data_IF_794107468431
#
_entry.id   IF_794107468431
#
_cell.length_a   1.000
_cell.length_b   1.000
_cell.length_c   1.000
_cell.angle_alpha   90.00
_cell.angle_beta   90.00
_cell.angle_gamma   90.00
#
_symmetry.space_group_name_H-M   'P 1'
#
loop_
_entity.id
_entity.type
_entity.pdbx_description
1 polymer ?
#
# COMPACT_ATOMS: atom_id res chain seq x y z
N UNK A 1 -10.53 44.83 -15.89
CA UNK A 1 -10.90 44.27 -14.73
C UNK A 1 -11.38 42.65 -14.61
N UNK A 2 -12.38 42.78 -15.67
CA UNK A 2 -13.24 41.56 -16.22
C UNK A 2 -11.41 40.64 -16.88
N UNK A 3 -11.10 40.86 -17.54
CA UNK A 3 -9.68 39.96 -18.06
C UNK A 3 -8.76 39.55 -17.30
N UNK A 4 -8.71 40.27 -16.21
CA UNK A 4 -7.83 39.95 -14.62
C UNK A 4 -8.74 38.81 -14.35
N UNK A 5 -9.74 38.91 -14.07
CA UNK A 5 -10.94 37.87 -13.19
C UNK A 5 -10.93 36.53 -13.81
N UNK A 6 -10.79 36.71 -15.23
CA UNK A 6 -11.08 35.45 -16.35
C UNK A 6 -9.42 35.05 -16.41
N UNK A 7 -8.41 35.61 -16.35
CA UNK A 7 -7.12 34.65 -16.21
C UNK A 7 -7.20 34.14 -14.85
N UNK A 8 -7.45 34.41 -13.97
CA UNK A 8 -7.11 34.26 -12.00
C UNK A 8 -8.28 32.68 -11.87
N UNK A 9 -9.22 33.09 -12.61
CA UNK A 9 -10.41 31.61 -12.89
C UNK A 9 -9.60 30.41 -13.47
N UNK A 10 -9.10 30.78 -14.64
CA UNK A 10 -8.39 29.66 -15.83
C UNK A 10 -7.25 28.59 -14.94
N UNK A 11 -6.59 29.75 -13.98
CA UNK A 11 -5.68 29.61 -13.25
C UNK A 11 -5.76 28.56 -12.22
N UNK A 12 -7.10 28.86 -11.40
CA UNK A 12 -7.39 28.04 -10.81
C UNK A 12 -8.53 27.27 -10.55
N UNK A 13 -8.91 26.73 -12.16
CA UNK A 13 -9.64 25.63 -12.89
C UNK A 13 -8.77 24.83 -13.24
N UNK A 14 -6.93 25.17 -13.95
CA UNK A 14 -6.23 24.41 -14.00
C UNK A 14 -5.30 23.85 -13.26
N UNK A 15 -5.50 24.61 -11.51
CA UNK A 15 -4.79 23.75 -10.58
C UNK A 15 -6.02 22.84 -9.64
N UNK A 16 -7.15 23.41 -10.18
CA UNK A 16 -7.98 22.29 -9.34
C UNK A 16 -8.46 21.02 -10.10
N UNK A 17 -8.19 20.84 -11.42
CA UNK A 17 -8.18 20.04 -12.44
C UNK A 17 -6.66 18.95 -12.16
N UNK A 18 -5.61 19.74 -11.84
CA UNK A 18 -3.92 19.22 -11.94
C UNK A 18 -4.11 18.40 -10.48
N UNK A 19 -4.73 19.21 -9.55
CA UNK A 19 -5.14 18.29 -8.00
C UNK A 19 -5.99 17.23 -8.20
N UNK A 20 -7.13 16.81 -9.42
CA UNK A 20 -7.92 15.85 -9.33
C UNK A 20 -7.17 14.62 -10.31
N UNK A 21 -6.50 15.36 -11.27
CA UNK A 21 -5.45 14.40 -11.81
C UNK A 21 -4.77 13.50 -11.01
N UNK A 22 -4.31 14.48 -10.86
CA UNK A 22 -2.56 13.86 -9.70
C UNK A 22 -3.33 12.83 -8.33
N UNK A 23 -4.58 13.59 -8.21
CA UNK A 23 -5.15 12.16 -7.08
C UNK A 23 -5.46 10.56 -8.21
N UNK A 24 -6.34 11.23 -9.30
CA UNK A 24 -6.16 10.14 -10.23
C UNK A 24 -5.00 8.89 -10.83
N UNK A 25 -4.01 9.65 -11.16
CA UNK A 25 -2.75 8.83 -11.41
C UNK A 25 -2.22 8.28 -10.32
N UNK A 26 -2.08 8.65 -9.06
CA UNK A 26 -1.24 7.59 -8.21
C UNK A 26 -2.13 6.11 -8.51
N UNK A 27 -1.39 5.31 -9.07
CA UNK A 27 -1.79 4.13 -9.11
C UNK A 27 -1.49 2.84 -8.66
N UNK A 28 -2.36 3.38 -7.09
CA UNK A 28 -2.32 2.46 -5.98
C UNK A 28 -2.42 0.89 -6.46
N UNK A 29 -1.09 -0.17 -5.70
CA UNK A 29 -1.29 -1.37 -6.69
C UNK A 29 -1.21 -2.26 -5.04
N UNK A 30 -1.71 -3.55 -5.16
CA UNK A 30 -1.68 -4.45 -4.08
C UNK A 30 -0.50 -5.32 -4.62
N UNK A 31 0.19 -5.01 -3.05
CA UNK A 31 1.29 -6.58 -2.73
C UNK A 31 1.35 -7.03 -1.83
N UNK A 32 1.52 -8.52 -2.22
CA UNK A 32 2.14 -9.41 -0.84
C UNK A 32 3.59 -9.37 -0.79
N UNK A 33 4.46 -9.27 0.46
CA UNK A 33 5.49 -8.92 0.76
C UNK A 33 5.81 -10.20 1.64
N UNK A 34 6.65 -10.99 1.35
CA UNK A 34 7.00 -11.85 2.42
C UNK A 34 8.48 -11.94 3.14
N UNK A 35 8.27 -11.32 4.89
CA UNK A 35 9.26 -10.91 5.62
C UNK A 35 10.06 -12.12 6.29
N UNK A 36 11.47 -11.87 6.55
CA UNK A 36 12.23 -12.50 7.34
C UNK A 36 12.60 -12.05 8.44
N UNK A 37 12.66 -12.47 9.30
CA UNK A 37 13.75 -11.81 10.27
C UNK A 37 13.32 -12.27 11.82
N UNK A 38 14.50 -11.95 12.88
CA UNK A 38 14.26 -12.61 14.27
C UNK A 38 13.29 -11.56 15.45
N UNK A 39 12.53 -12.12 15.45
CA UNK A 39 11.19 -11.53 16.83
C UNK A 39 12.34 -11.37 18.55
N UNK A 40 13.34 -12.90 18.28
CA UNK A 40 13.77 -13.55 19.30
C UNK A 40 15.16 -13.64 19.40
N UNK A 41 16.31 -12.86 19.38
CA UNK A 41 17.17 -13.25 19.69
C UNK A 41 17.59 -14.55 20.53
N UNK A 42 17.40 -15.35 21.24
CA UNK A 42 17.66 -16.75 21.37
C UNK A 42 17.18 -17.89 20.74
N UNK A 43 16.00 -17.43 20.23
CA UNK A 43 15.70 -18.65 18.61
C UNK A 43 16.83 -19.14 17.50
N UNK A 44 17.09 -20.19 17.25
CA UNK A 44 18.16 -20.63 16.31
C UNK A 44 17.34 -20.57 14.82
N UNK A 45 15.94 -20.74 14.21
CA UNK A 45 15.20 -20.31 13.54
C UNK A 45 15.05 -18.31 13.05
N UNK A 46 14.44 -18.32 12.20
CA UNK A 46 14.02 -17.03 11.83
C UNK A 46 12.56 -17.17 11.90
N UNK A 47 12.02 -16.22 12.25
CA UNK A 47 10.32 -16.15 11.61
C UNK A 47 9.83 -15.37 10.55
N UNK A 48 8.90 -15.63 9.73
CA UNK A 48 8.63 -15.34 8.68
C UNK A 48 7.07 -14.48 8.93
N UNK A 49 6.83 -13.35 8.10
CA UNK A 49 5.18 -12.59 8.26
C UNK A 49 5.49 -12.05 6.92
N UNK A 50 3.85 -12.68 6.55
CA UNK A 50 3.05 -12.41 5.04
C UNK A 50 2.65 -11.11 5.43
N UNK A 51 3.01 -10.17 4.40
CA UNK A 51 2.37 -8.83 4.80
C UNK A 51 1.67 -8.22 3.30
N UNK A 52 0.51 -7.85 3.59
CA UNK A 52 -0.05 -6.85 2.16
C UNK A 52 -0.08 -5.73 2.54
N UNK A 53 0.28 -5.11 1.48
CA UNK A 53 0.28 -3.58 1.48
C UNK A 53 -0.18 -2.92 0.42
N UNK A 54 -0.49 -1.31 0.11
CA UNK A 54 -1.14 -0.95 -1.22
C UNK A 54 0.60 0.32 -1.12
N UNK A 55 0.75 0.14 -2.39
CA UNK A 55 1.54 0.94 -2.82
C UNK A 55 1.91 1.15 -4.00
N UNK A 56 2.70 2.31 -4.28
CA UNK A 56 2.81 2.68 -6.27
C UNK A 56 3.23 2.00 -6.73
N UNK A 57 4.58 1.19 -5.85
CA UNK A 57 5.91 0.83 -6.59
C UNK A 57 6.15 -0.37 -5.83
N UNK A 58 7.05 -1.19 -6.24
CA UNK A 58 7.61 -2.36 -5.57
C UNK A 58 8.38 -1.73 -4.19
N UNK A 59 9.45 -0.54 -4.58
CA UNK A 59 10.05 -0.28 -3.67
C UNK A 59 9.35 0.47 -2.21
N UNK A 60 8.56 1.10 -2.77
CA UNK A 60 7.49 1.39 -1.41
C UNK A 60 6.49 0.28 -0.93
N UNK A 61 6.47 0.02 -1.50
CA UNK A 61 5.43 -1.52 -1.32
C UNK A 61 6.69 -2.72 0.33
N UNK A 62 7.73 -2.47 -0.20
CA UNK A 62 8.80 -3.13 0.43
C UNK A 62 9.35 -2.69 1.39
N UNK A 63 9.34 -1.31 1.74
CA UNK A 63 9.92 -0.45 2.82
C UNK A 63 8.43 -0.25 3.70
N UNK A 64 7.35 0.01 3.12
CA UNK A 64 5.97 0.39 3.71
C UNK A 64 5.86 -1.49 4.71
N UNK A 65 5.88 -2.60 4.25
CA UNK A 65 5.84 -3.55 4.36
C UNK A 65 6.88 -3.70 5.80
N UNK A 66 8.10 -3.63 5.68
CA UNK A 66 8.94 -3.58 6.62
C UNK A 66 8.89 -2.65 8.15
N UNK A 67 8.23 -1.63 8.09
CA UNK A 67 7.01 -1.33 9.20
C UNK A 67 6.02 -1.14 9.79
N UNK A 68 5.32 -2.68 8.97
CA UNK A 68 4.20 -3.14 9.17
C UNK A 68 4.68 -4.51 10.47
N UNK A 69 6.33 -4.72 10.55
CA UNK A 69 6.91 -5.41 11.57
C UNK A 69 7.86 -4.91 12.62
N UNK A 70 7.25 -3.96 13.78
CA UNK A 70 8.36 -2.98 14.12
C UNK A 70 8.93 -4.19 15.43
N UNK A 71 8.59 -5.44 15.58
CA UNK A 71 8.57 -6.64 16.76
C UNK A 71 9.96 -7.03 15.99
N UNK A 72 10.72 -7.64 14.76
CA UNK A 72 11.24 -8.26 14.23
C UNK A 72 12.87 -7.40 14.64
N UNK A 73 14.37 -7.80 14.39
CA UNK A 73 15.65 -7.51 14.59
C UNK A 73 15.83 -7.96 13.25
N UNK A 74 16.57 -6.93 12.24
CA UNK A 74 17.50 -7.28 11.57
C UNK A 74 16.34 -8.33 10.06
N UNK A 75 15.26 -6.97 9.70
CA UNK A 75 13.99 -7.72 8.63
C UNK A 75 14.82 -7.69 7.73
N UNK A 76 14.50 -8.56 6.65
CA UNK A 76 14.79 -8.99 5.18
C UNK A 76 13.60 -9.62 4.38
N UNK A 77 13.45 -9.57 3.09
CA UNK A 77 12.30 -9.44 2.14
C UNK A 77 12.60 -10.64 1.47
N UNK A 78 12.34 -11.79 1.69
CA UNK A 78 12.50 -13.23 1.31
C UNK A 78 11.56 -13.27 -0.32
N UNK A 79 10.34 -12.48 -0.33
CA UNK A 79 9.43 -12.06 -1.51
C UNK A 79 8.66 -10.86 -1.32
N UNK A 80 8.10 -10.60 -2.87
CA UNK A 80 7.38 -9.57 -3.16
C UNK A 80 6.18 -9.87 -4.53
N UNK A 81 5.42 -9.55 -4.43
CA UNK A 81 4.27 -10.24 -5.44
C UNK A 81 3.82 -8.75 -5.39
N UNK A 82 3.25 -8.28 -6.46
CA UNK A 82 2.23 -7.45 -7.18
C UNK A 82 0.82 -8.38 -7.56
N UNK A 83 0.13 -8.17 -6.85
CA UNK A 83 -1.51 -8.98 -6.76
C UNK A 83 -2.12 -8.06 -7.97
N UNK A 84 -2.10 -8.56 -8.92
CA UNK A 84 -3.41 -7.84 -9.84
C UNK A 84 -4.20 -8.54 -10.64
N UNK A 85 -4.20 -9.68 -10.66
CA UNK A 85 -5.70 -10.94 -10.97
C UNK A 85 -5.25 -11.68 -10.53
N UNK A 86 -6.09 -12.66 -9.44
CA UNK A 86 -6.39 -14.28 -8.76
C UNK A 86 -7.67 -14.69 -9.57
N UNK A 87 -7.31 -16.05 -10.04
CA UNK A 87 -7.84 -16.62 -10.55
C UNK A 87 -8.95 -16.05 -11.76
N UNK A 88 -8.34 -15.21 -12.67
CA UNK A 88 -8.98 -14.41 -13.54
C UNK A 88 -9.66 -13.30 -13.27
N UNK A 89 -10.03 -12.80 -11.78
CA UNK A 89 -10.47 -11.91 -11.42
C UNK A 89 -9.78 -10.89 -10.88
N UNK A 90 -10.37 -9.97 -11.73
CA UNK A 90 -8.74 -8.75 -11.09
C UNK A 90 -9.67 -7.90 -10.20
N UNK A 91 -7.87 -7.29 -9.72
CA UNK A 91 -8.27 -6.81 -7.92
C UNK A 91 -7.95 -4.97 -8.90
N UNK A 92 -9.49 -4.83 -8.11
CA UNK A 92 -9.08 -2.87 -8.22
C UNK A 92 -9.06 -2.77 -6.16
N UNK A 93 -8.04 -1.68 -6.15
CA UNK A 93 -8.09 -1.11 -5.24
C UNK A 93 -8.77 0.25 -5.01
N UNK A 94 -9.67 0.93 -3.83
CA UNK A 94 -10.19 1.91 -3.87
C UNK A 94 -10.23 2.24 -2.83
N UNK A 95 -9.99 3.58 -2.18
CA UNK A 95 -9.45 3.98 -1.17
C UNK A 95 -10.82 4.22 0.07
N UNK A 96 -10.53 3.56 0.91
CA UNK A 96 -12.01 3.90 1.84
C UNK A 96 -12.13 4.78 2.63
N UNK A 97 -13.23 5.43 3.35
CA UNK A 97 -12.97 6.62 4.31
C UNK A 97 -12.73 6.22 5.76
N UNK A 98 -12.42 4.90 6.11
CA UNK A 98 -12.04 4.59 7.06
C UNK A 98 -10.32 4.08 6.78
N UNK A 99 -9.81 4.49 7.59
CA UNK A 99 -8.07 3.85 7.57
C UNK A 99 -7.82 3.31 8.23
N UNK A 100 -8.29 2.43 9.28
CA UNK A 100 -7.45 1.25 9.54
C UNK A 100 -7.80 -0.55 8.79
N UNK A 101 -7.04 -0.98 8.67
CA UNK A 101 -7.12 -2.33 8.16
C UNK A 101 -8.04 -3.52 8.93
N UNK A 102 -9.28 -3.80 8.23
CA UNK A 102 -10.25 -4.65 8.36
C UNK A 102 -9.85 -5.96 7.90
N UNK A 103 -10.02 -6.79 8.41
CA UNK A 103 -9.82 -8.35 8.11
C UNK A 103 -10.99 -9.31 9.10
N UNK A 104 -11.59 -9.96 8.36
CA UNK A 104 -12.22 -11.25 8.76
C UNK A 104 -11.71 -12.23 9.04
N UNK A 105 -11.40 -12.95 9.96
CA UNK A 105 -10.73 -14.40 10.43
C UNK A 105 -11.53 -15.93 10.22
N UNK A 106 -12.00 -16.66 10.23
CA UNK A 106 -12.56 -17.67 10.12
C UNK A 106 -12.33 -18.54 11.19
N UNK A 107 -12.47 -18.74 12.40
CA UNK A 107 -12.11 -19.36 13.78
C UNK A 107 -12.49 -20.45 13.60
N UNK A 108 -13.12 -21.22 12.47
CA UNK A 108 -13.07 -22.66 12.12
C UNK A 108 -11.78 -22.81 11.91
N UNK A 109 -11.32 -22.29 10.92
CA UNK A 109 -9.89 -22.55 9.90
C UNK A 109 -8.75 -21.76 10.29
N UNK A 110 -8.78 -21.02 11.25
CA UNK A 110 -7.56 -20.47 11.92
C UNK A 110 -7.48 -20.20 13.32
N UNK A 111 -6.06 -20.44 13.75
CA UNK A 111 -6.18 -20.78 14.95
C UNK A 111 -5.45 -19.48 15.95
#
# INVERSE_FOLDING_TARGET
MLVLLMLIMNSLICLFLSLIFFNYFIMKKLYAVLLGGKIREENLMEDHQLVFVVAENEKDARKSAKLKWPEAESIHIDGTQHIRIVDGYQIKIERSDNADDKSEINNQYSI
#
